data_IF_430383361629
#
_entry.id   IF_430383361629
#
_cell.length_a   1.000
_cell.length_b   1.000
_cell.length_c   1.000
_cell.angle_alpha   90.00
_cell.angle_beta   90.00
_cell.angle_gamma   90.00
#
_symmetry.space_group_name_H-M   'P 1'
#
loop_
_entity.id
_entity.type
_entity.pdbx_description
1 polymer ?
#
# COMPACT_ATOMS: atom_id res chain seq x y z
N UNK A 1 -1.23 8.21 -68.45
CA UNK A 1 -1.02 7.41 -67.30
C UNK A 1 -2.22 8.34 -65.92
N UNK A 2 -3.44 7.76 -65.99
CA UNK A 2 -4.13 7.81 -65.17
C UNK A 2 -3.85 7.09 -63.68
N UNK A 3 -3.41 7.66 -62.71
CA UNK A 3 -3.57 6.68 -61.65
C UNK A 3 -4.84 7.31 -60.61
N UNK A 4 -6.15 6.51 -60.59
CA UNK A 4 -7.32 6.55 -60.31
C UNK A 4 -6.97 6.21 -59.13
N UNK A 5 -7.77 7.27 -57.99
CA UNK A 5 -7.10 6.62 -56.42
C UNK A 5 -8.66 5.58 -55.87
N UNK A 6 -8.52 5.35 -55.81
CA UNK A 6 -9.03 3.91 -54.51
C UNK A 6 -9.98 4.65 -53.72
N UNK A 7 -11.25 4.31 -53.71
CA UNK A 7 -12.07 4.71 -52.58
C UNK A 7 -11.88 3.53 -51.31
N UNK A 8 -11.76 4.51 -49.81
CA UNK A 8 -11.84 3.73 -48.51
C UNK A 8 -13.24 3.17 -48.55
N UNK A 9 -13.19 2.03 -49.17
CA UNK A 9 -14.64 0.82 -48.11
C UNK A 9 -14.26 1.06 -46.30
N UNK A 10 -15.57 1.39 -46.27
CA UNK A 10 -16.09 1.44 -44.55
C UNK A 10 -16.13 -0.15 -44.07
N UNK A 11 -14.71 -0.63 -43.58
CA UNK A 11 -14.86 -1.85 -42.84
C UNK A 11 -15.63 -1.56 -41.26
N UNK A 12 -16.70 -1.74 -41.16
CA UNK A 12 -17.77 -1.84 -40.16
C UNK A 12 -16.81 -3.61 -39.70
N UNK A 13 -16.24 -3.10 -38.83
CA UNK A 13 -16.22 -4.79 -37.43
C UNK A 13 -16.08 -4.20 -36.41
N UNK A 14 -16.79 -3.22 -36.06
CA UNK A 14 -17.32 -3.17 -34.65
C UNK A 14 -17.82 -4.88 -33.52
N UNK A 15 -16.75 -5.51 -33.34
CA UNK A 15 -16.99 -6.83 -32.55
C UNK A 15 -16.93 -6.06 -30.76
N UNK A 16 -18.08 -5.80 -30.17
CA UNK A 16 -18.24 -5.43 -29.14
C UNK A 16 -17.80 -6.64 -28.21
N UNK A 17 -16.29 -6.67 -27.71
CA UNK A 17 -16.02 -7.86 -27.12
C UNK A 17 -16.78 -8.28 -25.84
N UNK A 18 -17.17 -9.27 -25.87
CA UNK A 18 -18.08 -9.60 -24.74
C UNK A 18 -17.35 -9.78 -23.05
N UNK A 19 -17.76 -8.49 -22.16
CA UNK A 19 -17.18 -8.56 -20.79
C UNK A 19 -17.22 -10.38 -20.73
N UNK A 20 -16.40 -11.02 -20.54
CA UNK A 20 -16.46 -12.14 -19.68
C UNK A 20 -16.14 -11.99 -18.02
N UNK A 21 -17.50 -11.92 -17.52
CA UNK A 21 -17.81 -11.91 -15.91
C UNK A 21 -17.32 -13.34 -15.04
N UNK A 22 -16.12 -13.09 -14.76
CA UNK A 22 -15.38 -14.20 -14.49
C UNK A 22 -15.62 -14.43 -13.05
N UNK A 23 -16.20 -15.76 -12.52
CA UNK A 23 -17.31 -16.49 -11.93
C UNK A 23 -16.27 -16.72 -11.05
N UNK A 24 -16.20 -16.37 -9.93
CA UNK A 24 -14.98 -16.81 -8.64
C UNK A 24 -15.49 -17.99 -8.10
N UNK A 25 -14.71 -18.74 -8.53
CA UNK A 25 -15.04 -19.95 -7.55
C UNK A 25 -14.71 -20.58 -6.23
N UNK A 26 -15.94 -20.53 -5.11
CA UNK A 26 -15.29 -20.73 -3.81
C UNK A 26 -14.65 -21.88 -3.10
N UNK A 27 -13.52 -21.70 -2.77
CA UNK A 27 -13.09 -23.04 -2.01
C UNK A 27 -12.89 -23.10 -0.45
N UNK A 28 -12.40 -24.58 -0.42
CA UNK A 28 -12.90 -24.78 0.81
C UNK A 28 -11.09 -24.74 1.52
N UNK A 29 -11.12 -24.13 2.66
CA UNK A 29 -9.92 -23.68 3.19
C UNK A 29 -9.05 -25.15 3.85
N UNK A 30 -7.67 -25.25 3.33
CA UNK A 30 -7.35 -26.20 3.32
C UNK A 30 -6.58 -26.11 5.15
N UNK A 31 -6.96 -26.87 5.96
CA UNK A 31 -6.46 -26.66 7.60
C UNK A 31 -5.21 -26.60 7.87
N UNK A 32 -3.87 -27.64 7.04
CA UNK A 32 -2.72 -27.32 7.32
C UNK A 32 -2.62 -26.42 7.14
N UNK A 33 -2.64 -25.32 6.01
CA UNK A 33 -2.32 -24.29 5.35
C UNK A 33 -2.54 -23.32 6.07
N UNK A 34 -4.04 -23.20 6.39
CA UNK A 34 -4.65 -22.24 7.67
C UNK A 34 -3.70 -21.85 9.32
N UNK A 35 -3.16 -23.57 9.73
CA UNK A 35 -2.08 -23.72 10.69
C UNK A 35 -0.97 -22.39 10.39
N UNK A 36 -0.26 -22.67 9.09
CA UNK A 36 1.44 -22.47 8.66
C UNK A 36 1.05 -20.78 8.92
N UNK A 37 0.58 -20.57 9.88
CA UNK A 37 0.83 -18.91 10.53
C UNK A 37 2.44 -18.46 10.33
N UNK A 38 3.02 -19.34 11.62
CA UNK A 38 5.22 -18.87 11.56
C UNK A 38 5.50 -19.34 9.64
N UNK A 39 5.29 -19.78 9.74
CA UNK A 39 5.51 -20.20 8.35
C UNK A 39 5.48 -18.79 7.09
N UNK A 40 4.22 -18.26 7.09
CA UNK A 40 3.73 -17.19 6.61
C UNK A 40 4.46 -15.82 7.05
N UNK A 41 4.24 -16.06 8.48
CA UNK A 41 5.18 -14.70 9.18
C UNK A 41 6.40 -14.67 9.07
N UNK A 42 7.34 -15.91 8.68
CA UNK A 42 8.63 -16.05 8.50
C UNK A 42 8.91 -15.35 6.85
N UNK A 43 8.30 -15.70 6.19
CA UNK A 43 8.34 -15.39 5.04
C UNK A 43 8.17 -13.59 4.52
N UNK A 44 7.28 -13.33 5.24
CA UNK A 44 6.68 -12.04 5.79
C UNK A 44 8.23 -11.11 5.95
N UNK A 45 8.95 -11.70 7.00
CA UNK A 45 9.75 -11.01 7.92
C UNK A 45 11.68 -10.85 7.38
N UNK A 46 11.70 -11.97 5.79
CA UNK A 46 12.68 -11.83 5.15
C UNK A 46 12.86 -10.42 4.02
N UNK A 47 11.55 -9.68 4.56
CA UNK A 47 11.35 -8.74 3.21
C UNK A 47 10.79 -7.33 3.96
N UNK A 48 10.52 -7.49 5.22
CA UNK A 48 9.99 -6.10 6.02
C UNK A 48 10.38 -6.46 7.33
N UNK A 49 10.13 -5.80 8.17
CA UNK A 49 10.48 -5.50 9.99
C UNK A 49 9.29 -6.23 10.21
N UNK A 50 9.63 -7.01 11.66
CA UNK A 50 8.47 -7.50 12.37
C UNK A 50 7.12 -6.76 13.27
N UNK A 51 7.90 -5.18 13.47
CA UNK A 51 7.02 -4.08 13.49
C UNK A 51 5.89 -3.71 12.58
N UNK A 52 6.42 -4.44 11.63
CA UNK A 52 5.23 -3.58 10.45
C UNK A 52 4.03 -4.96 10.14
N UNK A 53 4.16 -6.00 10.83
CA UNK A 53 3.55 -7.54 11.17
C UNK A 53 2.26 -7.21 11.46
N UNK A 54 1.32 -6.95 11.55
CA UNK A 54 0.29 -6.89 12.79
C UNK A 54 -0.50 -8.67 12.94
N UNK A 55 -1.73 -8.71 13.37
CA UNK A 55 -2.47 -9.66 13.68
C UNK A 55 -2.97 -10.75 12.38
N UNK A 56 -3.02 -11.89 12.43
CA UNK A 56 -3.59 -12.51 11.27
C UNK A 56 -5.33 -12.12 11.49
N UNK A 57 -5.94 -11.50 10.26
CA UNK A 57 -6.94 -10.59 10.06
C UNK A 57 -7.92 -11.47 8.98
N UNK A 58 -7.12 -12.92 8.44
CA UNK A 58 -8.37 -13.49 7.58
C UNK A 58 -7.46 -14.44 6.85
N UNK A 59 -8.20 -14.91 5.44
CA UNK A 59 -7.38 -15.94 4.80
C UNK A 59 -8.41 -16.03 3.61
N UNK A 60 -7.93 -16.08 2.08
CA UNK A 60 -8.58 -16.56 0.87
C UNK A 60 -8.33 -17.94 0.94
N UNK A 61 -9.24 -18.56 0.28
CA UNK A 61 -8.80 -19.89 -0.61
C UNK A 61 -9.22 -20.41 -2.00
N UNK A 62 -7.82 -20.39 -2.63
CA UNK A 62 -7.52 -20.34 -4.27
C UNK A 62 -8.08 -20.99 -5.12
N UNK A 63 -7.40 -21.94 -4.10
CA UNK A 63 -7.41 -23.98 -5.06
C UNK A 63 -7.19 -25.00 -3.90
N UNK A 64 -7.79 -25.93 -4.64
CA UNK A 64 -7.24 -27.09 -3.68
C UNK A 64 -5.63 -27.05 -2.91
N UNK A 65 -5.28 -27.30 -1.83
CA UNK A 65 -3.72 -26.75 -0.76
C UNK A 65 -3.55 -25.35 -1.65
N UNK A 66 -3.91 -24.77 -2.01
CA UNK A 66 -3.59 -22.91 -2.43
C UNK A 66 -4.66 -22.23 -1.11
N UNK A 67 -3.95 -21.27 -0.81
CA UNK A 67 -4.37 -20.75 -0.03
C UNK A 67 -3.62 -19.37 0.66
N UNK A 68 -4.24 -17.79 0.64
CA UNK A 68 -3.54 -16.58 1.33
C UNK A 68 -3.93 -16.57 2.85
N UNK A 69 -2.80 -16.08 3.88
CA UNK A 69 -3.01 -15.27 5.07
C UNK A 69 -2.91 -14.48 4.68
N UNK A 70 -3.83 -13.84 5.73
CA UNK A 70 -3.93 -12.09 5.42
C UNK A 70 -3.25 -11.46 7.31
N UNK A 71 -2.53 -10.91 7.02
CA UNK A 71 -2.14 -9.98 8.28
C UNK A 71 -2.32 -8.77 8.32
N UNK A 72 -2.95 -8.01 9.30
CA UNK A 72 -2.75 -6.50 9.82
C UNK A 72 -1.60 -5.94 9.46
N UNK A 73 -1.51 -4.45 8.48
CA UNK A 73 -0.38 -3.59 8.19
C UNK A 73 -0.10 -2.72 8.98
N UNK A 74 1.05 -2.95 10.22
CA UNK A 74 0.88 -1.92 10.92
C UNK A 74 2.17 -0.18 10.35
N UNK A 75 1.94 -0.93 9.73
CA UNK A 75 3.28 0.18 8.74
C UNK A 75 2.25 1.98 8.43
N UNK A 76 2.70 3.19 9.08
CA UNK A 76 2.00 4.50 9.77
C UNK A 76 1.00 5.03 8.10
N UNK A 77 2.37 4.34 6.72
CA UNK A 77 1.85 4.96 5.70
C UNK A 77 0.58 4.27 4.49
N UNK A 78 0.48 2.95 5.56
CA UNK A 78 -0.45 1.95 4.73
C UNK A 78 -1.69 1.51 5.80
N UNK A 79 -2.46 2.38 6.21
CA UNK A 79 -3.70 1.84 7.32
C UNK A 79 -4.84 1.19 6.35
N UNK A 80 -5.25 0.04 7.16
CA UNK A 80 -5.83 -0.88 6.57
C UNK A 80 -5.44 -1.75 5.52
N UNK A 81 -4.52 -1.42 4.73
CA UNK A 81 -3.54 -2.35 4.42
C UNK A 81 -3.61 -4.08 5.17
N UNK A 82 -2.96 -4.81 4.49
CA UNK A 82 -3.04 -6.00 4.63
C UNK A 82 -1.58 -6.88 3.71
N UNK A 83 -0.79 -7.17 5.19
CA UNK A 83 0.23 -8.38 4.38
C UNK A 83 -0.30 -9.57 4.34
N UNK A 84 -0.04 -10.13 3.14
CA UNK A 84 -0.45 -11.69 2.31
C UNK A 84 0.75 -12.54 1.78
N UNK A 85 0.40 -13.37 2.34
CA UNK A 85 1.43 -14.65 2.03
C UNK A 85 0.74 -15.65 1.48
N UNK A 86 0.95 -16.10 0.38
CA UNK A 86 0.24 -17.40 -0.72
C UNK A 86 0.92 -18.64 -0.33
N UNK A 87 0.27 -19.57 0.08
CA UNK A 87 0.59 -20.62 0.73
C UNK A 87 -0.10 -21.52 -0.38
N UNK A 88 0.74 -22.83 -0.09
CA UNK A 88 0.24 -24.17 -0.69
C UNK A 88 1.22 -25.62 -0.52
N UNK A 89 0.69 -26.69 -1.11
CA UNK A 89 1.09 -27.88 -0.65
C UNK A 89 0.96 -28.70 -2.05
N UNK A 90 2.24 -29.33 -2.54
CA UNK A 90 1.86 -30.70 -3.54
C UNK A 90 0.56 -31.31 -3.35
N UNK A 91 0.43 -31.90 -2.03
CA UNK A 91 -0.71 -33.09 -1.65
C UNK A 91 -0.82 -32.68 -0.33
N UNK A 92 -1.45 -33.31 0.73
CA UNK A 92 -2.07 -33.22 1.65
C UNK A 92 -0.92 -33.75 2.78
N UNK A 93 0.30 -35.09 2.00
CA UNK A 93 1.35 -34.90 3.27
C UNK A 93 2.31 -34.24 2.94
N UNK A 94 2.12 -33.20 1.98
CA UNK A 94 3.84 -32.53 1.77
C UNK A 94 3.48 -31.39 2.73
N UNK A 95 4.57 -30.45 3.55
CA UNK A 95 4.59 -29.23 3.93
C UNK A 95 4.02 -27.78 3.05
N UNK A 96 3.89 -27.58 3.78
CA UNK A 96 3.43 -25.67 3.31
C UNK A 96 4.75 -25.12 2.87
N UNK A 97 4.33 -24.59 1.91
CA UNK A 97 5.79 -23.92 0.80
C UNK A 97 4.90 -22.28 0.42
N UNK A 98 5.47 -20.92 0.84
CA UNK A 98 4.94 -19.69 0.36
C UNK A 98 5.59 -19.73 -1.09
N UNK A 99 4.46 -19.19 -2.22
CA UNK A 99 4.76 -18.91 -3.25
C UNK A 99 5.04 -17.34 -3.44
N UNK A 100 4.26 -16.34 -2.43
CA UNK A 100 4.49 -15.09 -2.75
C UNK A 100 4.23 -14.77 -1.75
N UNK A 101 4.60 -13.28 -1.48
CA UNK A 101 4.32 -12.04 -0.32
C UNK A 101 4.02 -10.71 -0.93
N UNK A 102 2.94 -10.50 -0.84
CA UNK A 102 2.47 -8.78 -0.66
C UNK A 102 1.91 -8.31 0.05
N UNK A 103 1.55 -6.86 -0.23
CA UNK A 103 0.96 -5.91 0.71
C UNK A 103 -0.48 -4.91 -0.07
N UNK A 104 -1.54 -5.17 -0.02
CA UNK A 104 -2.53 -5.46 -0.69
C UNK A 104 -3.33 -4.02 -0.06
N UNK A 105 -3.72 -3.32 -0.31
CA UNK A 105 -5.32 -2.49 0.26
C UNK A 105 -6.34 -3.17 1.10
N UNK A 106 -6.64 -3.51 2.35
CA UNK A 106 -7.65 -3.74 2.74
C UNK A 106 -9.16 -2.88 2.19
N UNK A 107 -10.66 -2.92 2.39
CA UNK A 107 -11.64 -2.58 2.12
C UNK A 107 -12.01 -0.97 2.31
N UNK A 108 -10.92 -0.35 3.01
CA UNK A 108 -11.00 1.07 3.73
C UNK A 108 -9.74 1.12 3.50
N UNK A 109 -8.51 0.83 2.83
CA UNK A 109 -7.75 1.60 2.45
C UNK A 109 -7.66 2.33 1.66
N UNK A 110 -6.98 3.88 1.74
CA UNK A 110 -6.53 5.00 1.10
C UNK A 110 -5.51 4.02 0.02
N UNK A 111 -6.42 4.63 -1.58
CA UNK A 111 -6.03 4.47 -2.34
C UNK A 111 -5.01 5.33 -3.33
N UNK A 112 -4.15 4.88 -4.34
CA UNK A 112 -3.38 5.99 -4.87
C UNK A 112 -4.63 6.71 -5.71
N UNK A 113 -4.10 7.95 -5.85
CA UNK A 113 -5.05 8.73 -7.35
C UNK A 113 -4.78 8.29 -8.42
N UNK A 114 -5.54 8.34 -9.44
CA UNK A 114 -5.60 7.86 -10.48
C UNK A 114 -4.21 8.54 -11.36
N UNK A 115 -3.54 7.54 -12.19
CA UNK A 115 -2.13 8.02 -12.72
C UNK A 115 -2.70 8.70 -14.01
N UNK A 116 -1.91 9.58 -13.45
CA UNK A 116 -1.61 10.80 -14.84
C UNK A 116 -0.22 10.10 -15.66
N UNK A 117 -0.18 10.51 -17.66
CA UNK A 117 0.44 9.89 -18.26
C UNK A 117 1.82 10.45 -17.46
N UNK A 118 2.92 10.15 -17.96
CA UNK A 118 4.12 10.71 -17.78
C UNK A 118 4.21 12.34 -18.58
N UNK A 119 3.96 12.13 -20.34
CA UNK A 119 4.30 13.13 -20.94
C UNK A 119 3.03 14.29 -20.44
N UNK A 120 2.11 14.01 -19.93
CA UNK A 120 1.31 15.07 -19.31
C UNK A 120 1.97 15.86 -18.08
N UNK A 121 1.85 14.89 -17.06
CA UNK A 121 2.70 15.66 -15.97
C UNK A 121 4.47 16.51 -16.23
N UNK A 122 4.81 16.15 -17.48
CA UNK A 122 6.02 17.03 -18.38
C UNK A 122 5.42 18.68 -18.74
N UNK A 123 4.44 18.09 -19.25
CA UNK A 123 3.90 19.11 -20.07
C UNK A 123 3.76 20.44 -18.84
N UNK A 124 2.78 20.15 -17.65
CA UNK A 124 2.68 21.29 -16.90
C UNK A 124 3.72 21.48 -15.70
N UNK A 125 4.97 20.49 -15.66
CA UNK A 125 5.98 20.98 -15.05
C UNK A 125 6.78 22.11 -16.19
N UNK A 126 6.80 21.59 -17.69
CA UNK A 126 7.60 22.94 -18.47
C UNK A 126 6.77 24.49 -18.55
N UNK A 127 5.01 23.86 -18.73
CA UNK A 127 4.86 25.49 -18.39
C UNK A 127 4.90 25.92 -17.45
N UNK A 128 5.21 25.12 -15.96
CA UNK A 128 5.68 25.79 -14.39
C UNK A 128 6.87 26.76 -14.75
N UNK A 129 7.77 25.78 -15.10
CA UNK A 129 8.95 26.26 -15.07
C UNK A 129 9.31 27.76 -15.72
N UNK A 130 8.53 27.89 -17.16
CA UNK A 130 7.96 29.10 -18.43
C UNK A 130 7.20 29.84 -17.76
N UNK A 131 6.31 29.88 -16.83
CA UNK A 131 5.84 30.98 -16.11
C UNK A 131 6.58 31.38 -14.44
N UNK A 132 7.69 30.15 -14.04
CA UNK A 132 8.47 30.95 -12.95
C UNK A 132 9.70 31.91 -13.72
N UNK A 133 9.85 31.50 -14.72
CA UNK A 133 10.77 32.11 -15.48
C UNK A 133 10.48 33.82 -15.88
N UNK A 134 9.23 33.68 -16.12
CA UNK A 134 8.60 34.70 -16.34
C UNK A 134 8.37 36.12 -15.58
N UNK A 135 8.14 35.42 -14.30
CA UNK A 135 8.12 36.25 -12.81
C UNK A 135 9.55 36.89 -12.67
N UNK A 136 10.58 35.86 -12.59
CA UNK A 136 11.79 35.79 -12.21
C UNK A 136 12.12 37.38 -13.19
N UNK A 137 12.00 37.56 -14.64
CA UNK A 137 12.07 38.52 -15.46
C UNK A 137 11.60 40.10 -15.23
N UNK A 138 10.35 39.68 -14.39
CA UNK A 138 9.68 40.96 -14.19
C UNK A 138 9.75 41.49 -12.57
N UNK A 139 10.84 40.72 -11.87
CA UNK A 139 11.40 41.10 -10.95
C UNK A 139 13.25 41.93 -11.11
N UNK A 140 13.70 41.72 -11.82
CA UNK A 140 14.79 42.13 -12.72
C UNK A 140 14.29 43.58 -13.10
N UNK A 141 13.14 44.25 -13.62
CA UNK A 141 12.64 45.08 -14.31
C UNK A 141 12.48 46.50 -13.11
N UNK A 142 12.63 45.88 -11.90
CA UNK A 142 12.43 46.93 -11.09
C UNK A 142 13.44 47.66 -10.00
N UNK A 143 14.31 47.68 -11.04
CA UNK A 143 15.92 47.57 -10.15
C UNK A 143 16.86 48.23 -10.98
N UNK A 144 16.15 49.48 -11.95
CA UNK A 144 16.81 50.28 -12.21
C UNK A 144 16.20 52.12 -11.49
N UNK A 145 17.56 52.11 -10.48
CA UNK A 145 18.18 53.48 -10.15
C UNK A 145 18.79 52.87 -8.79
N UNK A 146 19.96 53.02 -8.87
CA UNK A 146 21.43 53.80 -8.41
C UNK A 146 22.50 54.22 -9.11
N UNK A 147 22.60 55.09 -9.87
CA UNK A 147 23.62 56.07 -10.07
C UNK A 147 24.70 56.11 -8.73
N UNK A 148 25.40 55.62 -8.12
CA UNK A 148 26.67 55.59 -7.33
C UNK A 148 27.97 55.18 -7.97
N UNK A 149 28.38 55.85 -8.90
CA UNK A 149 29.76 56.07 -8.77
C UNK A 149 30.44 56.12 -7.51
N UNK A 150 31.18 55.19 -7.48
CA UNK A 150 31.78 55.13 -6.19
C UNK A 150 33.29 53.95 -6.67
N UNK A 151 34.29 54.72 -7.14
CA UNK A 151 35.17 54.42 -7.73
C UNK A 151 36.21 53.94 -6.29
N UNK A 152 36.31 52.50 -5.53
CA UNK A 152 37.17 52.01 -4.67
C UNK A 152 37.64 51.14 -4.52
N UNK A 153 38.85 51.46 -5.27
CA UNK A 153 40.47 50.30 -5.05
C UNK A 153 40.08 50.12 -3.67
N UNK A 154 40.07 48.46 -3.40
CA UNK A 154 40.27 48.23 -2.05
C UNK A 154 41.09 46.84 -2.81
N UNK A 155 42.60 47.21 -2.99
CA UNK A 155 43.54 46.41 -2.69
C UNK A 155 43.33 44.96 -1.48
N UNK A 156 42.64 43.96 -1.25
CA UNK A 156 42.85 42.91 -0.07
C UNK A 156 43.55 41.73 -1.17
N UNK A 157 44.96 41.79 -0.47
CA UNK A 157 45.73 40.71 -0.65
C UNK A 157 45.11 39.64 0.68
N UNK A 158 45.31 38.56 -0.07
CA UNK A 158 45.71 37.21 1.24
C UNK A 158 44.39 36.60 2.01
N UNK A 159 44.15 35.29 1.34
CA UNK A 159 43.75 33.95 2.20
C UNK A 159 43.98 32.83 1.11
N UNK A 160 44.83 31.97 0.20
CA UNK A 160 44.91 30.58 -0.25
C UNK A 160 44.16 29.95 1.20
N UNK A 161 42.71 29.40 0.56
CA UNK A 161 42.13 28.31 0.91
C UNK A 161 42.38 27.34 -0.10
N UNK A 162 43.71 26.53 0.49
CA UNK A 162 43.78 25.03 -0.41
C UNK A 162 42.93 24.02 -0.22
N UNK A 163 42.17 24.32 -0.97
CA UNK A 163 40.84 23.20 -1.21
C UNK A 163 41.20 21.98 -1.67
N UNK A 164 42.22 21.33 -1.18
CA UNK A 164 42.81 19.79 -0.94
C UNK A 164 41.94 18.90 -1.60
N UNK A 165 42.07 18.21 -3.18
CA UNK A 165 41.07 17.29 -3.85
C UNK A 165 41.45 15.84 -3.49
N UNK A 166 40.33 15.69 -2.07
CA UNK A 166 40.21 14.33 -1.88
C UNK A 166 38.85 13.82 -1.87
N UNK A 167 39.23 13.66 -3.56
CA UNK A 167 38.20 12.62 -4.13
C UNK A 167 38.13 11.51 -3.07
N UNK A 168 36.89 11.04 -2.54
CA UNK A 168 36.52 10.22 -1.89
C UNK A 168 36.32 9.41 -3.05
N UNK A 169 37.42 8.16 -2.81
CA UNK A 169 37.50 6.98 -3.83
C UNK A 169 36.71 5.83 -2.71
N UNK A 170 35.72 5.75 -3.10
CA UNK A 170 34.57 4.59 -2.91
C UNK A 170 35.37 3.23 -3.28
N UNK A 171 36.43 2.98 -2.55
CA UNK A 171 36.92 1.65 -2.40
C UNK A 171 37.97 1.00 -1.33
N UNK A 172 37.60 0.83 -0.21
CA UNK A 172 37.81 -0.35 0.75
C UNK A 172 37.34 -0.55 1.70
N UNK A 173 35.80 -1.28 2.20
CA UNK A 173 36.07 -1.51 3.22
C UNK A 173 35.31 -3.17 3.06
N UNK A 174 36.21 -3.87 2.49
CA UNK A 174 36.09 -5.12 2.30
C UNK A 174 37.00 -5.90 3.86
N UNK A 175 36.32 -7.01 4.17
CA UNK A 175 37.05 -7.87 5.10
C UNK A 175 38.17 -7.65 6.19
N UNK A 176 37.71 -7.34 7.63
CA UNK A 176 38.44 -8.17 8.72
C UNK A 176 37.59 -8.12 10.14
N UNK A 177 37.34 -9.49 9.84
CA UNK A 177 36.91 -10.63 10.77
C UNK A 177 37.65 -9.87 12.77
N UNK A 178 36.83 -10.20 13.28
CA UNK A 178 37.63 -10.51 14.99
C UNK A 178 36.27 -10.90 15.60
N UNK A 179 36.25 -12.09 16.07
CA UNK A 179 35.88 -13.04 17.26
C UNK A 179 36.17 -12.50 18.18
N UNK A 180 35.06 -12.27 19.10
CA UNK A 180 35.03 -12.21 20.30
C UNK A 180 33.69 -13.73 20.87
N UNK A 181 33.75 -14.66 20.99
CA UNK A 181 32.88 -14.95 22.15
C UNK A 181 33.43 -14.69 23.62
N UNK A 182 32.34 -14.35 24.50
CA UNK A 182 32.23 -14.88 25.58
C UNK A 182 30.93 -15.20 26.20
N UNK A 183 30.61 -16.05 27.33
CA UNK A 183 29.57 -16.71 27.44
C UNK A 183 29.10 -15.96 28.86
N UNK A 184 27.96 -16.01 28.94
CA UNK A 184 27.12 -15.84 30.37
C UNK A 184 26.08 -16.31 30.23
N UNK A 185 25.89 -17.72 31.33
CA UNK A 185 25.07 -18.85 31.54
C UNK A 185 24.15 -18.15 32.85
N UNK A 186 22.78 -17.56 32.63
CA UNK A 186 22.51 -17.53 34.21
C UNK A 186 21.35 -18.41 34.11
N UNK A 187 21.72 -19.46 34.97
CA UNK A 187 21.13 -20.34 36.08
C UNK A 187 20.11 -19.70 37.16
N UNK A 188 18.48 -19.49 36.67
CA UNK A 188 17.74 -19.17 37.72
C UNK A 188 16.57 -20.04 37.61
N UNK A 189 16.83 -21.05 38.46
CA UNK A 189 15.92 -22.30 39.26
C UNK A 189 15.90 -21.85 40.71
N UNK A 190 15.08 -20.59 41.05
CA UNK A 190 14.08 -20.60 42.29
C UNK A 190 12.63 -20.45 42.17
N UNK A 191 11.94 -21.71 42.73
CA UNK A 191 10.85 -21.73 42.81
C UNK A 191 9.74 -20.39 43.46
N UNK A 192 8.69 -20.15 43.52
CA UNK A 192 7.57 -20.18 44.47
C UNK A 192 7.43 -18.72 44.57
N UNK A 193 6.34 -17.43 44.15
CA UNK A 193 5.62 -17.39 44.83
C UNK A 193 3.84 -17.03 43.86
N UNK A 194 2.80 -17.70 44.50
CA UNK A 194 1.64 -18.07 43.39
C UNK A 194 1.16 -16.28 44.05
N UNK A 195 0.71 -16.09 42.68
CA UNK A 195 -0.30 -14.96 42.62
C UNK A 195 -1.23 -15.27 41.64
N UNK A 196 -2.49 -15.71 42.26
CA UNK A 196 -3.78 -16.06 41.07
C UNK A 196 -4.64 -15.04 40.07
N UNK A 197 -4.28 -16.10 38.94
CA UNK A 197 -4.92 -15.19 37.90
C UNK A 197 -6.95 -15.08 38.50
N UNK A 198 -7.21 -13.67 38.35
CA UNK A 198 -9.20 -14.06 38.24
C UNK A 198 -9.87 -14.94 37.45
N UNK A 199 -10.12 -15.40 37.22
CA UNK A 199 -11.15 -16.35 36.46
C UNK A 199 -12.10 -16.07 35.66
N UNK A 200 -12.40 -16.25 34.28
CA UNK A 200 -13.37 -15.63 33.70
C UNK A 200 -14.46 -16.10 34.19
N UNK A 201 -15.58 -14.99 34.13
CA UNK A 201 -16.92 -15.05 34.35
C UNK A 201 -17.72 -15.39 33.68
N UNK A 202 -18.73 -16.88 34.52
CA UNK A 202 -19.38 -17.84 33.59
C UNK A 202 -20.77 -16.71 33.08
N UNK A 203 -20.72 -16.00 31.88
CA UNK A 203 -21.66 -16.09 30.85
C UNK A 203 -22.64 -16.91 31.50
N UNK A 204 -23.74 -17.44 32.38
CA UNK A 204 -24.55 -17.93 32.63
C UNK A 204 -26.02 -17.24 31.53
N UNK A 205 -26.09 -17.57 30.13
CA UNK A 205 -27.22 -17.78 29.80
C UNK A 205 -28.20 -18.74 29.75
N UNK A 206 -29.45 -18.30 30.65
CA UNK A 206 -30.61 -18.92 30.33
C UNK A 206 -31.33 -19.21 29.14
N UNK A 207 -30.86 -20.23 28.70
CA UNK A 207 -31.82 -20.21 27.84
C UNK A 207 -33.50 -20.88 28.29
N UNK A 208 -34.34 -19.98 28.48
CA UNK A 208 -36.03 -20.45 28.32
C UNK A 208 -36.65 -21.17 26.85
N UNK A 209 -36.43 -22.58 27.23
CA UNK A 209 -37.31 -23.59 25.73
C UNK A 209 -38.83 -23.65 26.13
N UNK A 210 -39.40 -22.92 25.05
CA UNK A 210 -41.22 -23.22 25.49
C UNK A 210 -40.70 -24.61 24.41
N UNK A 211 -42.02 -25.43 24.42
CA UNK A 211 -42.46 -26.63 24.44
C UNK A 211 -43.00 -27.18 22.54
N UNK A 212 -42.73 -25.93 21.94
CA UNK A 212 -43.11 -25.77 20.49
C UNK A 212 -42.23 -25.43 19.93
N UNK A 213 -41.94 -26.18 19.09
CA UNK A 213 -40.18 -26.01 18.02
C UNK A 213 -40.99 -24.79 17.20
N UNK A 214 -40.59 -23.92 16.60
CA UNK A 214 -40.22 -22.68 16.02
C UNK A 214 -39.69 -21.63 16.00
N UNK A 215 -38.73 -21.27 15.43
CA UNK A 215 -38.00 -20.13 15.70
C UNK A 215 -37.99 -19.26 14.49
N UNK A 216 -39.37 -18.58 15.08
CA UNK A 216 -39.17 -17.15 14.11
C UNK A 216 -38.50 -15.42 14.06
N UNK A 217 -37.41 -15.83 13.92
CA UNK A 217 -36.58 -14.74 13.76
C UNK A 217 -37.30 -13.40 12.90
N UNK A 218 -37.58 -12.58 13.80
CA UNK A 218 -37.88 -11.39 13.19
C UNK A 218 -36.74 -10.39 12.72
N UNK A 219 -36.92 -10.48 11.44
CA UNK A 219 -35.85 -9.15 11.00
C UNK A 219 -36.09 -7.70 11.34
N UNK A 220 -35.31 -7.23 12.06
CA UNK A 220 -36.10 -5.74 12.16
C UNK A 220 -35.59 -4.98 10.88
N UNK A 221 -36.26 -4.74 9.88
CA UNK A 221 -36.31 -3.65 9.06
C UNK A 221 -35.76 -2.62 8.65
N UNK A 222 -34.90 -2.05 9.45
CA UNK A 222 -34.13 -0.85 9.47
C UNK A 222 -32.89 -0.36 8.72
N UNK A 223 -33.28 -0.37 7.26
CA UNK A 223 -32.65 0.35 6.57
C UNK A 223 -33.12 1.79 6.18
N UNK A 224 -32.23 2.77 6.02
CA UNK A 224 -33.12 4.54 5.92
C UNK A 224 -32.65 4.48 4.35
N UNK A 225 -33.60 4.33 3.47
CA UNK A 225 -33.36 4.80 1.95
C UNK A 225 -33.23 6.10 1.96
N UNK A 226 -31.88 6.19 1.07
CA UNK A 226 -31.58 7.38 0.75
C UNK A 226 -32.22 7.96 -0.44
N UNK A 227 -33.34 8.47 0.32
CA UNK A 227 -33.92 9.83 -0.85
C UNK A 227 -33.52 10.43 -1.67
N UNK A 228 -33.56 10.01 -3.38
CA UNK A 228 -32.51 10.67 -4.36
C UNK A 228 -33.97 12.01 -4.69
N UNK A 229 -33.45 12.58 -4.24
CA UNK A 229 -34.29 14.08 -4.74
C UNK A 229 -33.81 14.68 -6.13
N UNK A 230 -35.02 14.13 -6.82
CA UNK A 230 -34.96 15.23 -8.30
C UNK A 230 -35.60 16.61 -7.62
N UNK A 231 -34.62 17.86 -8.42
CA UNK A 231 -35.52 18.52 -7.81
C UNK A 231 -35.97 18.95 -9.87
N UNK A 232 -37.34 18.63 -9.98
CA UNK A 232 -37.88 19.12 -10.98
C UNK A 232 -38.71 20.66 -10.91
N UNK A 233 -38.22 22.19 -10.66
CA UNK A 233 -38.97 23.22 -11.20
C UNK A 233 -37.63 24.17 -11.76
N UNK A 234 -37.51 24.23 -13.13
CA UNK A 234 -36.72 25.19 -13.53
C UNK A 234 -37.64 25.80 -14.59
N UNK A 235 -38.54 27.06 -14.56
CA UNK A 235 -39.86 27.55 -14.75
C UNK A 235 -39.42 28.25 -16.40
N UNK A 236 -40.03 27.61 -16.86
CA UNK A 236 -39.76 28.21 -18.74
C UNK A 236 -40.21 29.27 -18.56
N UNK A 237 -39.61 30.43 -19.77
CA UNK A 237 -40.08 31.62 -20.74
C UNK A 237 -39.47 32.73 -20.05
N UNK A 238 -38.57 33.33 -20.85
CA UNK A 238 -38.64 34.32 -21.22
C UNK A 238 -37.95 34.98 -22.46
N UNK A 239 -37.90 34.72 -23.49
CA UNK A 239 -37.65 35.56 -24.67
C UNK A 239 -36.20 35.91 -25.13
#
# INVERSE_FOLDING_TARGET
MQHSDPTPEESSDDQVEGETVETTRVFEADPVLLAAVDQARAALLEITPASTIGAVVGHTAHDEHVLSLHFASLMPGYPDWHWTATLSRIDADSEPAVLETELLPGENSVLAPEWTPWSDRLKDYKLAQEHAAALAVDDDEDDVDDDSDDDSDDDLDDDELDLDDHILDDDVLDDAVHEHAEAAVLDASVLVRGDEAPAPAKAEQTVDVDEEGLTVVELDDAAPRSSVYYDEDAPEDLR
#
